data_IF_431287309596
#
_entry.id   IF_431287309596
#
_cell.length_a   1.000
_cell.length_b   1.000
_cell.length_c   1.000
_cell.angle_alpha   90.00
_cell.angle_beta   90.00
_cell.angle_gamma   90.00
#
_symmetry.space_group_name_H-M   'P 1'
#
loop_
_entity.id
_entity.type
_entity.pdbx_description
1 polymer ?
#
# COMPACT_ATOMS: atom_id res chain seq x y z
N UNK A 1 -24.45 11.17 -12.47
CA UNK A 1 -23.73 12.26 -13.62
C UNK A 1 -23.62 11.65 -14.92
N UNK A 2 -24.30 12.11 -16.09
CA UNK A 2 -23.94 11.86 -17.64
C UNK A 2 -22.78 11.31 -17.98
N UNK A 3 -22.46 10.23 -18.68
CA UNK A 3 -21.37 9.69 -19.02
C UNK A 3 -21.11 10.79 -20.29
N UNK A 4 -19.98 11.89 -20.26
CA UNK A 4 -19.55 12.34 -21.53
C UNK A 4 -18.27 11.26 -22.10
N UNK A 5 -19.11 10.83 -23.38
CA UNK A 5 -18.25 10.04 -24.24
C UNK A 5 -17.16 11.13 -24.65
N UNK A 6 -15.72 11.69 -24.41
CA UNK A 6 -15.11 12.16 -25.18
C UNK A 6 -14.42 10.99 -26.23
N UNK A 7 -14.32 11.35 -27.31
CA UNK A 7 -13.87 10.47 -28.43
C UNK A 7 -12.99 10.76 -29.64
N UNK A 8 -12.30 12.45 -29.06
CA UNK A 8 -11.09 13.02 -30.03
C UNK A 8 -10.33 14.09 -28.94
N UNK A 9 -9.45 14.25 -29.77
CA UNK A 9 -8.21 15.05 -29.06
C UNK A 9 -8.68 16.50 -29.06
N UNK A 10 -9.70 16.81 -30.15
CA UNK A 10 -10.07 18.41 -29.52
C UNK A 10 -10.97 18.64 -28.07
N UNK A 11 -11.52 17.31 -27.76
CA UNK A 11 -12.11 17.17 -26.56
C UNK A 11 -11.26 17.19 -24.80
N UNK A 12 -10.25 17.34 -25.16
CA UNK A 12 -9.18 17.36 -23.95
C UNK A 12 -9.15 18.63 -23.71
N UNK A 13 -8.74 19.13 -22.24
CA UNK A 13 -9.18 20.75 -22.04
C UNK A 13 -7.65 20.95 -22.22
N UNK A 14 -8.07 22.77 -22.39
CA UNK A 14 -6.64 23.81 -22.63
C UNK A 14 -5.58 23.31 -22.31
N UNK A 15 -5.62 23.15 -20.22
CA UNK A 15 -4.15 23.37 -19.75
C UNK A 15 -3.74 22.43 -20.41
N UNK A 16 -4.34 21.04 -20.13
CA UNK A 16 -3.49 19.32 -20.87
C UNK A 16 -2.81 19.59 -22.14
N UNK A 17 -3.68 20.57 -23.13
CA UNK A 17 -3.20 20.27 -24.48
C UNK A 17 -1.94 21.45 -24.56
N UNK A 18 -1.90 22.89 -23.75
CA UNK A 18 -0.52 23.53 -23.32
C UNK A 18 0.74 23.27 -22.61
N UNK A 19 0.24 21.99 -21.69
CA UNK A 19 0.97 21.12 -20.88
C UNK A 19 2.08 20.12 -22.14
N UNK A 20 1.03 19.77 -22.87
CA UNK A 20 1.95 18.66 -23.95
C UNK A 20 2.92 19.37 -25.45
N UNK A 21 2.12 20.81 -25.76
CA UNK A 21 3.12 21.65 -26.07
C UNK A 21 4.37 21.95 -25.67
N UNK A 22 4.39 22.50 -24.51
CA UNK A 22 5.54 22.33 -23.86
C UNK A 22 6.67 21.53 -23.40
N UNK A 23 6.15 20.03 -23.46
CA UNK A 23 7.11 18.89 -23.44
C UNK A 23 7.30 18.24 -24.92
N UNK A 24 7.48 19.32 -26.38
CA UNK A 24 7.76 18.54 -27.56
C UNK A 24 7.86 17.51 -27.44
N UNK A 25 6.28 16.93 -27.17
CA UNK A 25 5.92 15.62 -27.85
C UNK A 25 5.67 15.34 -29.35
N UNK A 26 6.17 14.22 -29.81
CA UNK A 26 5.99 13.54 -31.07
C UNK A 26 4.01 13.61 -31.67
N UNK A 27 4.15 14.00 -32.85
CA UNK A 27 2.45 13.60 -32.92
C UNK A 27 2.05 12.25 -33.11
N UNK A 28 3.20 11.45 -33.17
CA UNK A 28 2.54 10.29 -33.49
C UNK A 28 2.11 9.14 -31.53
N UNK A 29 3.17 9.96 -30.54
CA UNK A 29 2.72 9.69 -29.37
C UNK A 29 1.36 10.44 -28.86
N UNK A 30 1.10 11.40 -29.40
CA UNK A 30 -0.37 12.52 -29.12
C UNK A 30 -1.41 11.14 -28.91
N UNK A 31 -1.62 10.18 -29.98
CA UNK A 31 -2.68 9.64 -30.07
C UNK A 31 -2.30 8.19 -28.57
N UNK A 32 -1.51 8.05 -28.31
CA UNK A 32 -1.04 7.06 -27.49
C UNK A 32 -1.47 7.68 -25.93
N UNK A 33 -1.31 8.75 -25.42
CA UNK A 33 -1.27 10.15 -24.77
C UNK A 33 -2.65 10.62 -24.64
N UNK A 34 -4.04 10.18 -25.77
CA UNK A 34 -4.94 10.74 -25.59
C UNK A 34 -5.89 10.16 -24.43
N UNK A 35 -5.58 9.77 -23.30
CA UNK A 35 -5.82 9.20 -22.25
C UNK A 35 -7.24 8.11 -22.22
N UNK A 36 -8.32 8.25 -22.58
CA UNK A 36 -9.18 7.52 -23.04
C UNK A 36 -8.59 6.05 -23.90
N UNK A 37 -8.19 6.03 -24.59
CA UNK A 37 -7.80 4.89 -25.04
C UNK A 37 -7.08 3.88 -24.06
N UNK A 38 -5.65 4.66 -23.00
CA UNK A 38 -5.31 3.60 -22.06
C UNK A 38 -6.34 2.91 -20.99
N UNK A 39 -7.17 4.18 -20.96
CA UNK A 39 -8.33 3.90 -20.01
C UNK A 39 -9.23 3.30 -19.74
N UNK A 40 -10.03 3.33 -21.46
CA UNK A 40 -10.84 1.57 -21.36
C UNK A 40 -10.29 0.49 -21.64
N UNK A 41 -8.82 0.46 -22.46
CA UNK A 41 -8.32 -0.86 -22.47
C UNK A 41 -8.05 -0.91 -20.85
N UNK A 42 -7.20 -0.56 -19.80
CA UNK A 42 -7.31 -0.66 -18.85
C UNK A 42 -8.61 -1.32 -18.05
N UNK A 43 -9.75 -0.77 -18.13
CA UNK A 43 -10.85 -1.58 -17.21
C UNK A 43 -10.95 -2.77 -18.57
N UNK A 44 -11.38 -2.50 -19.51
CA UNK A 44 -11.67 -4.05 -19.77
C UNK A 44 -10.59 -4.98 -19.58
N UNK A 45 -9.11 -5.08 -19.84
CA UNK A 45 -8.60 -5.83 -18.77
C UNK A 45 -8.34 -6.48 -17.71
N UNK A 46 -8.49 -4.88 -16.45
CA UNK A 46 -9.44 -5.14 -15.13
C UNK A 46 -10.91 -6.12 -15.17
N UNK A 47 -11.43 -5.94 -15.55
CA UNK A 47 -12.97 -6.73 -16.06
C UNK A 47 -12.47 -8.28 -16.03
N UNK A 48 -11.60 -8.40 -17.10
CA UNK A 48 -11.16 -9.95 -17.34
C UNK A 48 -10.04 -10.64 -16.54
N UNK A 49 -9.24 -9.60 -15.50
CA UNK A 49 -8.72 -10.15 -14.43
C UNK A 49 -9.47 -10.37 -13.33
N UNK A 50 -10.35 -9.38 -12.79
CA UNK A 50 -11.37 -9.52 -12.00
C UNK A 50 -12.25 -11.16 -12.18
N UNK A 51 -12.73 -11.35 -13.72
CA UNK A 51 -13.70 -12.41 -13.89
C UNK A 51 -12.63 -13.73 -13.87
N UNK A 52 -11.21 -13.76 -13.83
CA UNK A 52 -9.62 -15.12 -14.08
C UNK A 52 -9.70 -14.81 -12.54
N UNK A 53 -9.74 -14.02 -11.65
CA UNK A 53 -9.58 -13.97 -9.62
C UNK A 53 -10.70 -14.70 -8.94
N UNK A 54 -11.57 -14.09 -9.43
CA UNK A 54 -13.29 -15.24 -9.38
C UNK A 54 -12.84 -16.55 -9.31
N UNK A 55 -12.75 -16.84 -10.62
CA UNK A 55 -12.74 -18.38 -10.96
C UNK A 55 -11.75 -19.03 -10.65
N UNK A 56 -10.67 -18.17 -9.73
CA UNK A 56 -9.76 -19.25 -9.02
C UNK A 56 -9.78 -18.86 -7.25
N UNK A 57 -11.02 -18.10 -7.24
CA UNK A 57 -10.88 -17.77 -5.40
C UNK A 57 -10.59 -16.89 -5.27
N UNK A 58 -9.71 -15.86 -5.54
CA UNK A 58 -9.16 -14.82 -5.23
C UNK A 58 -10.31 -14.19 -4.74
N UNK A 59 -10.41 -13.44 -3.87
CA UNK A 59 -11.39 -12.17 -3.14
C UNK A 59 -10.21 -11.06 -3.32
N UNK A 60 -10.81 -9.63 -3.63
CA UNK A 60 -10.34 -8.18 -3.82
C UNK A 60 -11.10 -7.29 -4.17
N UNK A 61 -11.70 -7.30 -2.68
CA UNK A 61 -12.68 -6.10 -2.44
C UNK A 61 -12.06 -4.81 -2.14
N UNK A 62 -12.86 -3.72 -2.06
CA UNK A 62 -12.91 -2.65 -0.31
C UNK A 62 -12.92 -3.86 0.55
N UNK A 63 -12.90 -3.43 1.59
CA UNK A 63 -12.40 -3.36 3.18
C UNK A 63 -13.87 -3.29 3.57
N UNK A 64 -15.01 -2.30 3.20
CA UNK A 64 -16.76 -2.79 3.38
C UNK A 64 -17.52 -3.90 2.88
N UNK A 65 -17.05 -3.76 1.77
CA UNK A 65 -17.69 -5.22 0.75
C UNK A 65 -16.79 -6.35 1.43
N UNK A 66 -15.62 -6.24 1.63
CA UNK A 66 -14.80 -7.66 2.59
C UNK A 66 -15.95 -7.46 3.79
N UNK A 67 -16.13 -6.75 4.52
CA UNK A 67 -17.00 -6.97 5.83
C UNK A 67 -18.06 -8.11 5.66
N UNK A 68 -19.13 -7.23 4.37
CA UNK A 68 -20.14 -7.67 4.59
C UNK A 68 -20.40 -8.76 3.72
N UNK A 69 -19.70 -9.50 2.31
CA UNK A 69 -19.73 -10.32 1.79
C UNK A 69 -18.90 -11.86 2.00
N UNK A 70 -17.78 -11.74 2.75
CA UNK A 70 -16.86 -12.44 4.03
C UNK A 70 -16.93 -12.18 5.22
N UNK A 71 -18.04 -12.55 5.97
CA UNK A 71 -17.93 -11.62 7.52
C UNK A 71 -17.10 -12.67 8.34
N UNK A 72 -17.08 -14.16 7.80
CA UNK A 72 -16.71 -15.49 8.15
C UNK A 72 -14.74 -15.12 8.55
N UNK A 73 -14.37 -14.77 7.91
CA UNK A 73 -12.53 -14.40 7.22
C UNK A 73 -12.44 -13.37 8.08
N UNK A 74 -13.37 -12.07 7.83
CA UNK A 74 -13.14 -10.74 7.74
C UNK A 74 -13.17 -10.94 9.92
N UNK A 75 -13.53 -11.61 10.30
CA UNK A 75 -14.05 -11.79 11.94
C UNK A 75 -12.52 -12.42 12.66
N UNK A 76 -12.15 -13.62 11.77
CA UNK A 76 -11.05 -14.21 11.93
C UNK A 76 -10.15 -13.28 12.12
N UNK A 77 -9.69 -12.40 11.19
CA UNK A 77 -8.40 -11.73 10.92
C UNK A 77 -8.50 -10.36 11.03
N UNK A 78 -9.44 -9.99 11.52
CA UNK A 78 -9.39 -8.35 11.62
C UNK A 78 -8.97 -7.70 12.46
N UNK A 79 -8.30 -6.69 13.06
CA UNK A 79 -7.28 -6.86 14.11
C UNK A 79 -6.37 -7.45 15.08
N UNK A 80 -6.41 -8.94 14.24
CA UNK A 80 -5.72 -9.96 14.78
C UNK A 80 -4.17 -9.43 14.80
N UNK A 81 -3.52 -8.97 14.28
CA UNK A 81 -2.22 -8.55 13.70
C UNK A 81 -1.97 -7.02 14.46
N UNK A 82 -2.81 -6.20 14.25
CA UNK A 82 -3.07 -5.02 15.30
C UNK A 82 -4.00 -4.20 15.55
N UNK A 83 -4.49 -4.94 16.69
CA UNK A 83 -5.06 -4.79 17.51
C UNK A 83 -5.23 -3.12 17.76
N UNK A 84 -7.17 -2.39 18.00
CA UNK A 84 -7.40 -1.30 18.58
C UNK A 84 -6.20 -0.82 19.62
N UNK A 85 -6.35 -1.62 20.36
CA UNK A 85 -5.17 -0.97 21.57
C UNK A 85 -3.39 -0.94 21.70
N UNK A 86 -3.25 -1.38 19.87
CA UNK A 86 -1.70 -1.32 19.54
C UNK A 86 -1.22 -0.08 19.79
N UNK A 87 -1.98 1.12 19.20
CA UNK A 87 -1.19 2.62 19.65
C UNK A 87 -2.41 3.59 18.88
N UNK A 88 -2.50 4.97 19.68
CA UNK A 88 -3.46 6.03 19.66
C UNK A 88 -4.17 6.00 18.15
N UNK A 89 -2.85 6.12 17.10
CA UNK A 89 -3.29 6.11 15.68
C UNK A 89 -3.93 4.58 15.17
N UNK A 90 -3.85 3.28 15.64
CA UNK A 90 -4.18 2.28 15.58
C UNK A 90 -5.61 2.04 16.11
N UNK A 91 -6.07 2.94 17.17
CA UNK A 91 -7.37 2.77 18.09
C UNK A 91 -7.99 4.17 17.27
N UNK A 92 -7.71 4.84 16.79
CA UNK A 92 -8.35 5.87 16.26
C UNK A 92 -9.17 5.43 14.77
N UNK A 93 -7.94 4.66 14.06
CA UNK A 93 -8.01 4.25 12.29
C UNK A 93 -9.41 2.95 12.81
N UNK A 94 -9.06 2.55 13.77
CA UNK A 94 -10.12 0.88 14.01
C UNK A 94 -11.44 1.76 14.08
N UNK A 95 -11.55 2.67 14.65
CA UNK A 95 -12.84 3.33 15.38
C UNK A 95 -13.40 3.95 13.84
N UNK A 96 -13.25 4.63 13.37
CA UNK A 96 -13.11 5.70 12.26
C UNK A 96 -12.88 5.05 10.32
N UNK A 97 -12.18 3.76 10.89
CA UNK A 97 -11.53 3.35 9.11
C UNK A 97 -13.15 3.82 8.16
N UNK A 98 -12.40 4.38 7.14
CA UNK A 98 -12.79 4.29 5.28
C UNK A 98 -12.15 4.26 4.65
N UNK A 99 -12.68 2.83 3.62
CA UNK A 99 -11.55 3.00 2.67
C UNK A 99 -10.85 1.88 2.96
N UNK A 100 -10.29 1.19 1.73
CA UNK A 100 -9.16 -0.07 2.20
C UNK A 100 -9.11 -0.91 1.48
N UNK A 101 -8.83 -1.87 1.69
CA UNK A 101 -8.77 -3.44 0.36
C UNK A 101 -8.81 -4.54 1.33
N UNK A 102 -9.31 -5.68 0.95
CA UNK A 102 -9.62 -6.49 1.76
C UNK A 102 -9.48 -7.43 0.72
N UNK A 103 -8.15 -8.62 1.35
CA UNK A 103 -7.75 -9.28 -0.17
C UNK A 103 -7.65 -10.60 0.38
N UNK A 104 -7.90 -11.96 -0.05
CA UNK A 104 -7.87 -13.56 0.32
C UNK A 104 -7.05 -13.84 -1.11
N UNK A 105 -5.69 -14.63 -0.80
CA UNK A 105 -5.44 -15.43 -1.71
C UNK A 105 -5.66 -17.09 -1.55
N UNK A 106 -6.09 -18.00 -1.94
CA UNK A 106 -6.79 -18.82 -1.44
C UNK A 106 -5.59 -20.17 -1.59
N UNK A 107 -5.73 -20.83 -0.90
CA UNK A 107 -4.19 -22.25 -0.96
C UNK A 107 -3.96 -22.57 -2.54
N UNK A 108 -3.10 -22.80 -2.60
CA UNK A 108 -2.38 -23.14 -3.96
C UNK A 108 -2.16 -22.09 -4.87
N UNK A 109 -2.70 -21.05 -4.73
CA UNK A 109 -2.88 -19.91 -5.84
C UNK A 109 -1.79 -19.01 -5.75
N UNK A 110 -1.36 -18.84 -7.45
CA UNK A 110 -0.21 -18.09 -7.48
C UNK A 110 -0.42 -16.91 -8.28
N UNK A 111 -0.80 -15.74 -8.23
CA UNK A 111 -0.54 -14.94 -9.24
C UNK A 111 0.51 -13.86 -9.57
N UNK A 112 1.39 -13.92 -10.75
CA UNK A 112 2.47 -13.12 -11.26
C UNK A 112 1.91 -12.21 -11.73
N UNK A 113 0.53 -11.64 -11.77
CA UNK A 113 0.55 -10.00 -12.24
C UNK A 113 0.31 -9.55 -10.62
N UNK A 114 0.89 -8.38 -10.31
CA UNK A 114 0.45 -8.14 -9.18
C UNK A 114 -0.91 -7.18 -9.01
N UNK A 115 -1.10 -7.28 -8.23
CA UNK A 115 -3.13 -6.83 -7.44
C UNK A 115 -2.60 -4.94 -7.18
N UNK A 116 -3.35 -4.43 -8.07
CA UNK A 116 -2.82 -2.83 -7.49
C UNK A 116 -3.77 -1.98 -6.94
N UNK A 117 -3.87 -1.25 -6.08
CA UNK A 117 -4.73 -0.31 -5.95
C UNK A 117 -4.11 1.07 -6.13
N UNK A 118 -5.05 2.03 -6.59
CA UNK A 118 -4.93 3.43 -6.81
C UNK A 118 -5.40 4.54 -5.73
N UNK A 119 -5.02 4.94 -4.43
CA UNK A 119 -6.41 5.95 -3.53
C UNK A 119 -5.02 7.11 -4.80
N UNK A 120 -6.29 7.71 -4.85
CA UNK A 120 -6.39 9.25 -5.23
C UNK A 120 -6.91 10.36 -4.12
N UNK A 121 -6.29 10.65 -3.62
CA UNK A 121 -6.58 11.91 -2.71
C UNK A 121 -8.09 12.75 -2.84
N UNK A 122 -9.45 13.07 -2.75
CA UNK A 122 -10.34 14.14 -4.06
C UNK A 122 -10.78 14.98 -2.89
N UNK A 123 -10.56 14.98 -1.54
CA UNK A 123 -11.36 15.62 -0.26
C UNK A 123 -10.28 16.52 0.77
N UNK A 124 -10.31 17.89 0.32
CA UNK A 124 -10.18 18.88 0.88
C UNK A 124 -9.87 19.19 2.42
N UNK A 125 -10.44 18.28 2.88
CA UNK A 125 -11.09 18.39 4.56
C UNK A 125 -10.86 16.91 5.76
N UNK A 126 -10.39 15.72 5.15
CA UNK A 126 -10.90 14.67 5.62
C UNK A 126 -9.10 14.20 5.97
N UNK A 127 -9.27 13.56 7.44
CA UNK A 127 -8.36 12.78 7.42
C UNK A 127 -8.47 11.11 7.14
N UNK A 128 -7.66 10.71 6.61
CA UNK A 128 -7.44 9.35 5.57
C UNK A 128 -7.10 7.90 6.93
N UNK A 129 -8.19 7.21 7.25
CA UNK A 129 -7.97 6.29 7.88
C UNK A 129 -8.46 4.80 7.19
N UNK A 130 -7.67 4.61 6.09
CA UNK A 130 -7.67 3.51 5.50
C UNK A 130 -7.15 2.19 6.25
N UNK A 131 -7.90 0.89 6.02
CA UNK A 131 -7.57 -0.16 6.54
C UNK A 131 -7.74 -1.16 5.58
N UNK A 132 -6.57 -2.14 5.31
CA UNK A 132 -5.66 -3.04 4.61
C UNK A 132 -5.89 -4.20 5.20
N UNK A 133 -6.33 -5.23 4.91
CA UNK A 133 -6.60 -6.48 5.30
C UNK A 133 -5.80 -7.37 4.27
N UNK A 134 -4.70 -8.59 4.34
CA UNK A 134 -4.61 -9.33 3.36
C UNK A 134 -4.29 -10.55 3.79
N UNK A 135 -5.02 -11.66 3.71
CA UNK A 135 -4.58 -13.01 3.69
C UNK A 135 -4.21 -13.84 2.71
N UNK A 136 -2.44 -14.34 2.67
CA UNK A 136 -2.10 -15.17 2.09
C UNK A 136 -1.87 -16.80 2.15
N UNK A 137 -2.78 -17.52 2.20
CA UNK A 137 -3.40 -19.20 2.59
C UNK A 137 -2.17 -19.84 1.88
N UNK A 138 -1.80 -20.94 2.22
CA UNK A 138 -0.85 -21.90 2.68
C UNK A 138 -0.33 -22.07 0.82
N UNK A 139 0.97 -21.87 0.80
CA UNK A 139 1.34 -22.30 -0.59
C UNK A 139 1.20 -21.30 -1.19
N UNK A 140 0.24 -20.16 -0.83
CA UNK A 140 -0.22 -19.51 -2.26
C UNK A 140 1.30 -17.62 -1.90
N UNK A 141 1.14 -17.50 -3.27
CA UNK A 141 1.55 -16.12 -3.49
C UNK A 141 1.07 -15.07 -4.56
N UNK A 142 1.28 -13.65 -3.91
CA UNK A 142 0.91 -12.76 -4.84
C UNK A 142 2.08 -11.34 -4.26
N UNK A 143 1.69 -10.72 -5.15
CA UNK A 143 2.29 -9.19 -5.26
C UNK A 143 1.07 -8.23 -4.92
N UNK A 144 1.52 -7.25 -3.80
CA UNK A 144 0.58 -5.95 -4.10
C UNK A 144 1.19 -4.86 -4.23
N UNK A 145 0.53 -3.90 -5.02
CA UNK A 145 1.02 -2.65 -4.89
C UNK A 145 -0.06 -1.64 -4.68
N UNK A 146 0.52 -0.74 -3.82
CA UNK A 146 -0.60 0.39 -3.45
C UNK A 146 0.48 1.52 -3.92
N UNK A 147 -0.61 2.75 -4.45
CA UNK A 147 -0.09 4.03 -4.82
C UNK A 147 -0.96 4.78 -3.95
N UNK A 148 -0.62 6.05 -3.54
CA UNK A 148 -1.16 6.72 -2.73
C UNK A 148 -0.48 7.94 -3.72
N UNK A 149 -0.99 9.10 -4.29
CA UNK A 149 -1.23 10.41 -4.61
C UNK A 149 -1.79 11.44 -3.98
N UNK A 150 -1.62 12.77 -3.91
CA UNK A 150 -2.42 13.44 -2.95
C UNK A 150 -2.23 14.96 -3.86
N UNK A 151 -3.23 15.36 -4.62
CA UNK A 151 -3.05 17.08 -4.62
C UNK A 151 -2.41 17.84 -3.80
N UNK A 152 -1.89 18.79 -3.84
CA UNK A 152 -1.21 19.93 -2.94
C UNK A 152 -2.53 20.82 -2.40
N UNK A 153 -2.68 20.72 -0.75
CA UNK A 153 -3.60 21.24 -0.43
C UNK A 153 -3.02 22.60 0.55
N UNK A 154 -3.57 23.52 1.02
CA UNK A 154 -3.50 24.39 1.44
C UNK A 154 -3.36 23.84 3.69
N UNK A 155 -4.25 22.82 3.78
CA UNK A 155 -4.28 22.58 4.89
C UNK A 155 -3.74 21.47 5.81
N UNK A 156 -3.09 21.67 6.94
CA UNK A 156 -2.61 20.14 7.45
C UNK A 156 -3.67 19.14 7.52
N UNK A 157 -3.54 17.72 6.82
CA UNK A 157 -4.16 16.80 6.90
C UNK A 157 -3.04 15.24 7.27
N UNK A 158 -4.15 14.53 8.48
CA UNK A 158 -3.78 13.38 8.83
C UNK A 158 -4.13 12.12 8.00
N UNK A 159 -2.81 11.40 7.67
CA UNK A 159 -3.37 10.01 7.23
C UNK A 159 -2.67 9.09 8.05
N UNK A 160 -3.48 8.25 8.65
CA UNK A 160 -3.09 6.95 9.98
C UNK A 160 -3.86 6.01 9.31
N UNK A 161 -3.43 5.20 8.48
CA UNK A 161 -3.20 3.70 7.75
C UNK A 161 -3.38 2.58 8.52
N UNK A 162 -3.88 1.77 7.99
CA UNK A 162 -3.28 0.27 9.13
C UNK A 162 -3.31 -0.92 8.10
N UNK A 163 -1.85 -1.44 7.74
CA UNK A 163 -2.24 -2.65 7.20
C UNK A 163 -2.17 -4.15 7.96
N UNK A 164 -2.49 -4.95 7.57
CA UNK A 164 -2.64 -6.30 8.19
C UNK A 164 -2.18 -7.22 7.14
N UNK A 165 -1.03 -8.04 7.16
CA UNK A 165 -0.95 -9.06 6.79
C UNK A 165 -0.13 -10.29 7.08
N UNK A 166 -1.60 -11.16 7.01
CA UNK A 166 -1.53 -12.81 7.40
C UNK A 166 -0.33 -13.65 6.29
N UNK A 167 0.51 -14.14 6.28
CA UNK A 167 1.12 -14.51 5.40
C UNK A 167 1.14 -16.23 6.02
N UNK A 168 0.22 -17.39 5.60
CA UNK A 168 0.15 -18.79 6.18
C UNK A 168 1.43 -19.67 5.69
N UNK A 169 1.58 -21.12 5.95
CA UNK A 169 2.14 -21.55 5.63
C UNK A 169 2.90 -21.85 4.19
N UNK A 170 4.65 -21.37 3.91
CA UNK A 170 4.80 -21.76 2.77
C UNK A 170 4.25 -20.19 2.12
N UNK A 171 4.21 -19.78 2.03
CA UNK A 171 2.93 -18.43 1.77
C UNK A 171 3.88 -17.51 1.30
N UNK A 172 3.72 -16.61 0.30
CA UNK A 172 4.99 -15.47 -0.32
C UNK A 172 4.64 -14.11 -0.50
N UNK A 173 4.36 -13.35 -0.18
CA UNK A 173 3.70 -12.08 -0.06
C UNK A 173 4.73 -10.62 -0.10
N UNK A 174 4.13 -10.22 -1.53
CA UNK A 174 5.26 -9.02 -1.60
C UNK A 174 4.62 -7.34 -1.49
N UNK A 175 4.71 -6.52 -0.42
CA UNK A 175 3.74 -5.36 -0.46
C UNK A 175 4.58 -4.32 -0.85
N UNK A 176 4.48 -3.63 -1.57
CA UNK A 176 5.39 -2.33 -2.61
C UNK A 176 3.97 -1.44 -2.33
N UNK A 177 5.13 -0.13 -1.61
CA UNK A 177 4.48 1.23 -1.64
C UNK A 177 5.18 2.36 -2.27
N UNK A 178 4.74 3.22 -3.33
CA UNK A 178 5.10 4.41 -3.45
C UNK A 178 4.18 5.13 -2.84
N UNK A 179 4.69 5.81 -1.74
CA UNK A 179 3.99 7.69 -1.30
C UNK A 179 4.67 8.86 -2.02
N UNK A 180 3.37 9.54 -2.67
CA UNK A 180 4.31 10.90 -2.81
C UNK A 180 3.05 12.11 -2.14
N UNK A 181 3.51 12.38 -1.01
CA UNK A 181 2.35 13.41 0.00
C UNK A 181 2.34 14.60 -0.41
N UNK A 182 1.40 15.41 -0.48
CA UNK A 182 1.41 16.38 -0.27
C UNK A 182 2.15 17.13 1.24
N UNK A 183 3.03 18.19 0.73
CA UNK A 183 4.32 18.89 2.05
C UNK A 183 3.63 18.75 3.45
N UNK A 184 2.05 18.96 3.47
CA UNK A 184 1.21 19.65 4.68
C UNK A 184 0.81 17.85 5.06
N UNK A 185 0.97 16.70 4.29
CA UNK A 185 0.55 15.68 5.15
C UNK A 185 0.90 14.98 6.56
N UNK A 186 0.54 14.68 7.32
CA UNK A 186 0.75 14.23 8.64
C UNK A 186 0.87 12.01 7.83
N UNK A 187 1.61 11.50 7.69
CA UNK A 187 1.91 10.36 7.49
C UNK A 187 2.33 9.04 8.95
N UNK A 188 1.01 8.70 9.17
CA UNK A 188 1.41 8.19 10.96
C UNK A 188 0.82 6.80 10.68
N UNK A 189 1.54 5.91 10.00
CA UNK A 189 1.02 4.71 9.66
C UNK A 189 1.40 3.11 10.44
N UNK A 190 0.83 2.09 10.45
CA UNK A 190 1.17 1.30 10.75
C UNK A 190 0.74 0.20 10.45
N UNK A 191 1.76 -0.40 9.75
CA UNK A 191 1.83 -1.92 8.95
C UNK A 191 2.89 -3.08 9.85
N UNK A 192 1.78 -4.52 9.96
CA UNK A 192 2.36 -5.46 10.34
C UNK A 192 2.08 -6.09 9.47
N UNK A 193 2.83 -7.60 9.53
CA UNK A 193 3.23 -8.57 8.84
C UNK A 193 2.71 -10.10 9.88
N UNK A 194 2.41 -10.85 9.92
CA UNK A 194 2.67 -12.05 10.87
C UNK A 194 3.22 -12.98 9.77
N UNK A 195 4.07 -13.68 9.07
CA UNK A 195 4.91 -14.90 8.68
C UNK A 195 4.54 -16.42 9.58
N UNK A 196 4.24 -16.93 9.52
CA UNK A 196 3.76 -18.52 9.32
C UNK A 196 5.27 -19.36 8.94
N UNK A 197 4.52 -20.37 8.84
CA UNK A 197 6.05 -21.40 8.79
C UNK A 197 6.31 -21.45 7.32
N UNK A 198 7.72 -21.23 6.92
CA UNK A 198 8.67 -20.98 6.00
C UNK A 198 7.76 -19.68 4.78
N UNK A 199 7.18 -19.23 5.63
CA UNK A 199 6.03 -17.85 4.77
C UNK A 199 7.20 -16.77 4.88
N UNK A 200 7.47 -15.93 3.30
CA UNK A 200 7.92 -14.94 3.24
C UNK A 200 7.04 -13.60 3.19
N UNK A 201 7.59 -12.90 4.13
CA UNK A 201 7.16 -11.24 3.76
C UNK A 201 7.79 -10.60 3.26
N UNK A 202 7.72 -9.60 2.28
CA UNK A 202 8.60 -8.59 1.46
C UNK A 202 8.04 -7.35 1.37
N UNK A 203 8.60 -6.50 2.39
CA UNK A 203 7.99 -5.07 2.81
C UNK A 203 8.96 -4.25 1.82
N UNK A 204 8.30 -3.56 0.80
CA UNK A 204 9.09 -2.70 -0.27
C UNK A 204 8.49 -1.16 -0.71
N UNK A 205 9.17 -0.17 0.35
CA UNK A 205 8.47 1.58 0.51
C UNK A 205 9.42 2.21 -0.14
N UNK A 206 8.82 2.92 -1.45
CA UNK A 206 9.38 4.62 -0.98
C UNK A 206 8.39 5.80 -0.50
N UNK A 207 8.72 5.92 0.71
CA UNK A 207 8.23 7.21 1.20
C UNK A 207 8.67 8.47 0.85
N UNK A 208 8.24 9.47 -0.27
CA UNK A 208 8.16 10.72 -0.67
C UNK A 208 7.31 11.42 -0.15
N UNK A 209 7.28 13.05 0.27
CA UNK A 209 6.64 14.15 0.43
C UNK A 209 6.47 14.16 2.00
N UNK A 210 5.11 14.59 2.06
CA UNK A 210 4.80 14.78 3.64
C UNK A 210 5.65 15.84 4.33
N UNK A 211 4.92 16.37 5.44
CA UNK A 211 5.37 16.91 6.52
C UNK A 211 6.18 16.29 7.43
N UNK A 212 5.53 15.18 8.18
CA UNK A 212 6.54 14.01 8.76
C UNK A 212 5.94 12.70 8.28
N UNK A 213 6.91 11.79 7.99
CA UNK A 213 6.73 10.58 8.39
C UNK A 213 6.77 9.73 9.36
N UNK A 214 5.98 8.43 9.84
CA UNK A 214 6.43 7.68 11.15
C UNK A 214 5.70 6.93 10.40
N UNK A 215 6.60 5.85 9.67
CA UNK A 215 6.40 4.93 9.28
C UNK A 215 7.51 3.18 9.88
N UNK A 216 7.09 2.45 10.44
CA UNK A 216 7.67 1.29 10.85
C UNK A 216 6.98 -0.26 10.65
N UNK A 217 7.44 -0.94 9.07
CA UNK A 217 6.84 -2.02 8.27
C UNK A 217 7.53 -3.36 9.53
N UNK A 218 6.66 -3.90 9.81
CA UNK A 218 6.99 -5.00 10.74
C UNK A 218 6.35 -6.43 10.91
N UNK A 219 7.70 -7.20 10.68
CA UNK A 219 7.31 -8.50 10.56
C UNK A 219 7.37 -9.62 11.64
N UNK A 220 5.93 -10.12 12.28
CA UNK A 220 6.44 -11.05 13.46
C UNK A 220 6.53 -12.28 12.79
N UNK A 221 7.89 -12.92 12.77
CA UNK A 221 8.35 -14.41 12.52
C UNK A 221 8.18 -15.24 13.62
N UNK A 222 6.48 -15.76 13.22
CA UNK A 222 6.04 -16.81 14.45
C UNK A 222 6.30 -18.16 14.26
N UNK A 223 6.44 -18.55 12.87
CA UNK A 223 6.69 -19.93 13.21
C UNK A 223 8.49 -20.36 12.53
N UNK A 224 8.71 -21.47 12.53
CA UNK A 224 10.47 -22.17 11.86
C UNK A 224 9.94 -21.68 10.71
N UNK A 225 10.98 -21.02 10.45
CA UNK A 225 11.27 -20.91 8.72
C UNK A 225 11.42 -19.58 8.35
N UNK A 226 10.52 -19.11 9.22
CA UNK A 226 9.89 -17.63 7.96
C UNK A 226 10.36 -16.74 8.05
N UNK A 227 10.62 -15.92 7.22
CA UNK A 227 11.28 -15.23 6.41
C UNK A 227 10.57 -13.55 6.33
N UNK A 228 11.29 -12.32 6.39
CA UNK A 228 10.48 -11.11 6.10
C UNK A 228 12.27 -10.71 5.70
N UNK A 229 11.93 -10.02 4.48
CA UNK A 229 12.21 -8.82 3.45
C UNK A 229 12.06 -7.48 3.72
N UNK A 230 12.73 -5.98 4.57
CA UNK A 230 11.81 -5.03 4.33
C UNK A 230 13.23 -4.17 3.64
N UNK A 231 13.00 -3.37 2.44
CA UNK A 231 13.59 -2.63 1.96
C UNK A 231 12.86 -1.08 1.57
N UNK A 232 13.92 -0.06 2.66
CA UNK A 232 12.94 1.30 2.39
C UNK A 232 14.06 2.42 1.54
N UNK A 233 13.58 2.99 1.30
CA UNK A 233 13.36 4.68 0.48
C UNK A 233 12.76 5.72 0.87
N UNK A 234 13.38 6.79 1.70
CA UNK A 234 12.74 7.87 2.34
C UNK A 234 14.04 9.35 1.82
N UNK A 235 13.12 10.16 1.60
CA UNK A 235 13.38 11.42 0.86
C UNK A 235 12.40 12.12 1.81
N UNK A 236 13.66 13.36 2.23
CA UNK A 236 13.57 14.73 3.38
C UNK A 236 13.96 15.65 2.66
N UNK A 237 13.59 16.39 1.40
CA UNK A 237 13.95 17.28 0.85
C UNK A 237 12.98 18.92 1.00
N UNK A 238 13.02 19.40 2.03
CA UNK A 238 12.41 20.52 2.24
C UNK A 238 12.62 20.53 3.81
N UNK A 239 12.95 21.94 4.05
CA UNK A 239 12.73 22.29 6.24
C UNK A 239 11.49 22.00 6.36
N UNK A 240 12.08 21.45 7.96
CA UNK A 240 11.31 21.55 8.42
C UNK A 240 9.91 19.81 8.06
N UNK A 241 10.94 19.53 7.18
CA UNK A 241 10.30 17.78 6.75
C UNK A 241 11.10 16.93 7.56
N UNK A 242 10.09 16.26 8.37
CA UNK A 242 10.74 14.57 9.03
C UNK A 242 10.46 12.84 8.23
N UNK A 243 11.46 12.27 8.24
CA UNK A 243 11.27 11.25 7.39
C UNK A 243 11.69 10.29 8.55
N UNK A 244 10.89 10.43 9.67
CA UNK A 244 11.31 8.84 10.62
C UNK A 244 10.94 7.35 10.03
N UNK A 245 11.45 6.97 9.41
CA UNK A 245 11.07 5.56 9.03
C UNK A 245 12.19 4.07 9.12
N UNK A 246 11.84 3.09 9.49
CA UNK A 246 12.66 1.78 9.58
C UNK A 246 11.75 0.71 9.37
N UNK A 247 12.05 -0.36 9.97
CA UNK A 247 11.25 -1.54 9.78
C UNK A 247 11.27 -2.21 11.13
N UNK A 248 10.86 -3.51 11.89
CA UNK A 248 10.85 -4.68 12.65
C UNK A 248 11.13 -5.66 12.32
N UNK A 249 11.80 -6.54 12.97
CA UNK A 249 11.72 -7.83 12.63
C UNK A 249 11.42 -8.60 13.93
N UNK A 250 10.64 -9.63 14.41
CA UNK A 250 10.33 -9.88 15.57
C UNK A 250 10.60 -11.29 15.40
N UNK A 251 11.63 -12.12 15.84
CA UNK A 251 12.02 -13.44 15.47
C UNK A 251 11.20 -14.25 16.95
N UNK A 252 10.27 -15.32 16.69
CA UNK A 252 9.67 -16.22 17.66
C UNK A 252 9.83 -17.00 17.54
N UNK A 253 10.81 -17.76 16.50
CA UNK A 253 11.01 -19.14 15.99
C UNK A 253 12.30 -19.54 15.95
N UNK A 254 12.41 -20.87 15.54
CA UNK A 254 14.10 -21.04 15.22
C UNK A 254 13.92 -21.18 13.79
N UNK A 255 15.55 -20.79 13.30
CA UNK A 255 15.46 -20.80 11.81
C UNK A 255 15.05 -19.89 11.06
N UNK A 256 14.46 -18.89 11.54
CA UNK A 256 13.85 -17.41 11.12
C UNK A 256 15.10 -16.42 10.58
N UNK A 257 14.87 -15.82 9.49
CA UNK A 257 15.54 -14.67 8.88
C UNK A 257 15.00 -13.91 8.75
N UNK A 258 15.56 -12.82 8.68
CA UNK A 258 15.17 -11.59 8.43
C UNK A 258 16.46 -10.42 7.76
N UNK A 259 16.37 -9.81 6.51
CA UNK A 259 16.75 -8.32 6.05
C UNK A 259 16.16 -7.04 6.09
N UNK A 260 16.85 -6.60 6.50
CA UNK A 260 16.46 -4.94 6.52
C UNK A 260 17.42 -4.14 5.61
N UNK A 261 16.99 -3.09 4.27
CA UNK A 261 17.78 -2.44 3.93
C UNK A 261 17.21 -0.86 3.28
N UNK A 262 17.74 -0.13 4.84
CA UNK A 262 17.27 1.29 4.79
C UNK A 262 18.08 2.17 3.39
N UNK A 263 17.48 2.79 2.93
CA UNK A 263 18.20 4.36 2.32
C UNK A 263 17.52 5.39 2.50
N UNK A 264 18.13 6.58 3.45
CA UNK A 264 17.16 7.38 3.82
C UNK A 264 18.36 8.81 3.17
N UNK A 265 17.85 9.70 2.76
CA UNK A 265 18.14 10.62 1.32
C UNK A 265 17.78 12.23 2.42
N UNK A 266 18.75 12.84 2.93
CA UNK A 266 18.27 14.45 3.61
C UNK A 266 18.42 15.58 2.11
N UNK A 267 17.64 16.46 2.29
CA UNK A 267 18.62 17.70 1.36
C UNK A 267 17.90 18.83 1.80
N UNK A 268 17.92 20.14 1.55
CA UNK A 268 17.99 21.37 1.99
C UNK A 268 16.87 21.77 3.44
N UNK A 269 17.26 21.19 3.97
CA UNK A 269 16.98 21.05 5.58
C UNK A 269 15.87 20.38 5.96
N UNK A 270 15.92 19.17 5.42
CA UNK A 270 14.55 18.05 6.23
C UNK A 270 15.74 17.28 6.58
N UNK A 271 14.86 16.04 7.63
CA UNK A 271 15.47 15.29 8.41
C UNK A 271 14.76 14.10 8.11
N UNK A 272 15.91 12.88 8.03
CA UNK A 272 15.22 12.04 7.80
C UNK A 272 16.12 10.61 8.76
N UNK A 273 15.41 10.15 10.05
CA UNK A 273 15.49 9.36 10.55
C UNK A 273 15.21 8.17 10.40
N UNK A 274 16.70 6.91 10.59
CA UNK A 274 16.22 5.54 10.80
C UNK A 274 15.88 5.18 11.91
N UNK A 275 14.99 4.36 11.99
CA UNK A 275 14.55 3.60 12.89
C UNK A 275 14.18 1.95 13.23
N UNK A 276 15.15 0.97 13.30
CA UNK A 276 15.09 -0.35 13.15
C UNK A 276 14.77 -0.97 14.71
N UNK A 277 14.55 -2.26 14.21
CA UNK A 277 14.31 -3.16 15.63
C UNK A 277 14.32 -4.49 14.99
N UNK A 278 15.66 -5.16 15.50
CA UNK A 278 15.47 -6.82 15.53
C UNK A 278 15.42 -7.75 16.80
N UNK A 279 14.48 -8.38 16.94
CA UNK A 279 14.01 -8.79 18.55
C UNK A 279 14.06 -10.76 18.16
N UNK A 280 14.90 -11.12 19.26
CA UNK A 280 14.53 -12.58 18.99
C UNK A 280 14.81 -12.76 20.83
N UNK A 281 13.43 -13.45 20.09
CA UNK A 281 12.58 -13.95 21.65
C UNK A 281 13.08 -15.24 22.83
N UNK A 282 13.52 -15.05 23.87
CA UNK A 282 13.87 -16.26 24.52
C UNK A 282 13.04 -17.50 23.67
N UNK A 283 13.64 -18.91 23.12
CA UNK A 283 13.18 -20.05 22.88
C UNK A 283 12.62 -21.16 24.16
#
# INVERSE_FOLDING_TARGET
PKKIKQKSWKDVPSDIKKTFEKLNIPEHEKKFFSGVGAQYESEMVYHRLKEKWKKEGIIFLDIETGLKEHPDLFKEYFGSVISYSDNKFAALNTAVWSGGSFIYIPKGVKIDEPLQTYFRIESEKLGQFERTLIIVDEDAQMSYMEGCTAPVYSTNSLHAGVVEVIAKKNSKIRYSTIQNWSINIYNLVTKRAIAHENATVEWIFGSIGSLVTMEYPSVILKERGAKANIVSISLANHKNKVQDSGGKAIHLASNTNSQIISKSISSKGGESVYRGLVHIANG
#
